data_IF_521339685187
#
_entry.id   IF_521339685187
#
_cell.length_a   1.000
_cell.length_b   1.000
_cell.length_c   1.000
_cell.angle_alpha   90.00
_cell.angle_beta   90.00
_cell.angle_gamma   90.00
#
_symmetry.space_group_name_H-M   'P 1'
#
loop_
_entity.id
_entity.type
_entity.pdbx_description
1 polymer ?
#
# COMPACT_ATOMS: atom_id res chain seq x y z
N UNK A 1 -11.65 7.45 -15.92
CA UNK A 1 -11.73 7.80 -14.62
C UNK A 1 -10.88 6.77 -13.25
N UNK A 2 -10.21 7.52 -12.66
CA UNK A 2 -9.89 6.57 -11.48
C UNK A 2 -10.18 7.19 -10.46
N UNK A 3 -10.33 6.05 -9.17
CA UNK A 3 -10.54 6.34 -7.79
C UNK A 3 -9.51 6.34 -6.60
N UNK A 4 -9.60 7.07 -5.68
CA UNK A 4 -8.66 6.75 -4.47
C UNK A 4 -9.53 7.48 -3.69
N UNK A 5 -8.56 6.95 -2.17
CA UNK A 5 -9.18 7.37 -1.24
C UNK A 5 -8.27 8.21 -0.51
N UNK A 6 -9.14 9.59 -0.42
CA UNK A 6 -8.29 11.19 -0.20
C UNK A 6 -7.03 11.40 -1.15
N UNK A 7 -7.03 13.19 -0.83
CA UNK A 7 -6.63 13.69 -2.13
C UNK A 7 -5.47 13.82 -1.64
N UNK A 8 -4.17 13.47 -1.77
CA UNK A 8 -2.37 13.70 -1.24
C UNK A 8 -1.92 12.31 -1.24
N UNK A 9 -3.26 11.07 -1.14
CA UNK A 9 -3.03 9.98 -0.30
C UNK A 9 -1.76 9.24 -1.53
N UNK A 10 -0.93 8.00 -1.21
CA UNK A 10 -0.45 7.27 -1.93
C UNK A 10 -1.15 6.48 -3.08
N UNK A 11 -2.59 6.03 -2.64
CA UNK A 11 -3.40 5.99 -3.77
C UNK A 11 -3.71 6.99 -4.98
N UNK A 12 -3.81 8.23 -4.76
CA UNK A 12 -3.82 8.94 -6.13
C UNK A 12 -1.91 9.25 -6.70
N UNK A 13 -1.07 9.22 -5.76
CA UNK A 13 0.17 9.58 -6.23
C UNK A 13 0.42 8.46 -7.31
N UNK A 14 0.43 7.03 -6.69
CA UNK A 14 0.92 5.26 -7.42
C UNK A 14 0.33 5.99 -9.06
N UNK A 15 -1.14 6.10 -8.84
CA UNK A 15 -2.33 6.28 -9.58
C UNK A 15 -1.55 7.48 -10.89
N UNK A 16 -1.37 8.55 -10.50
CA UNK A 16 -1.23 9.52 -11.15
C UNK A 16 0.23 9.52 -12.16
N UNK A 17 0.87 8.92 -11.27
CA UNK A 17 2.45 8.38 -11.79
C UNK A 17 2.06 7.77 -12.96
N UNK A 18 1.18 6.08 -12.79
CA UNK A 18 1.12 5.54 -13.60
C UNK A 18 1.04 6.20 -14.69
N UNK A 19 -0.43 6.39 -14.97
CA UNK A 19 -1.46 6.84 -15.68
C UNK A 19 -0.24 8.26 -16.65
N UNK A 20 0.43 8.87 -16.32
CA UNK A 20 1.19 9.53 -16.33
C UNK A 20 2.46 8.76 -17.18
N UNK A 21 3.12 8.24 -16.96
CA UNK A 21 3.77 7.21 -17.40
C UNK A 21 3.64 6.32 -18.66
N UNK A 22 2.37 5.94 -18.51
CA UNK A 22 1.11 5.35 -19.58
C UNK A 22 1.29 6.30 -20.88
N UNK A 23 0.86 7.17 -21.01
CA UNK A 23 0.81 8.43 -21.58
C UNK A 23 -0.75 8.53 -21.94
N UNK A 24 -1.65 8.21 -20.46
CA UNK A 24 -2.64 7.85 -20.52
C UNK A 24 -3.07 9.31 -19.88
N UNK A 25 -3.91 10.32 -20.18
CA UNK A 25 -5.15 11.29 -19.90
C UNK A 25 -6.18 10.59 -19.00
N UNK A 26 -5.89 10.63 -17.64
CA UNK A 26 -7.21 10.22 -16.64
C UNK A 26 -8.02 10.94 -15.88
N UNK A 27 -9.28 10.87 -15.19
CA UNK A 27 -9.52 11.95 -14.57
C UNK A 27 -9.27 11.24 -12.83
N UNK A 28 -8.98 11.93 -11.81
CA UNK A 28 -9.00 11.20 -10.65
C UNK A 28 -10.05 11.92 -9.78
N UNK A 29 -10.77 10.48 -8.93
CA UNK A 29 -11.79 10.66 -8.25
C UNK A 29 -11.73 10.81 -6.60
N UNK A 30 -11.83 12.25 -6.22
CA UNK A 30 -11.36 11.34 -4.55
C UNK A 30 -12.74 11.50 -3.92
N UNK A 31 -12.46 10.03 -2.58
CA UNK A 31 -13.25 9.34 -2.01
C UNK A 31 -13.05 9.29 -0.70
N UNK A 32 -14.47 9.25 0.80
CA UNK A 32 -13.87 9.67 1.29
C UNK A 32 -13.58 8.26 2.02
N UNK A 33 -12.69 7.54 1.98
CA UNK A 33 -11.64 5.85 2.39
C UNK A 33 -12.10 4.72 1.00
N UNK A 34 -11.35 3.71 1.18
CA UNK A 34 -11.32 2.70 -0.10
C UNK A 34 -12.90 1.88 0.26
N UNK A 35 -13.48 1.54 1.08
CA UNK A 35 -14.88 1.09 1.02
C UNK A 35 -15.47 1.81 0.27
N UNK A 36 -15.40 3.31 0.18
CA UNK A 36 -16.94 3.99 -1.12
C UNK A 36 -16.00 4.47 -2.56
N UNK A 37 -14.68 4.23 -2.31
CA UNK A 37 -14.11 3.90 -3.74
C UNK A 37 -14.32 2.65 -4.53
N UNK A 38 -14.14 2.07 -3.60
CA UNK A 38 -14.35 0.47 -4.03
C UNK A 38 -16.11 -0.35 -4.50
N UNK A 39 -16.49 0.65 -4.03
CA UNK A 39 -18.09 0.58 -4.16
C UNK A 39 -18.58 1.50 -5.79
N UNK A 40 -18.21 2.57 -6.00
CA UNK A 40 -17.80 3.24 -7.13
C UNK A 40 -17.75 2.63 -8.35
N UNK A 41 -16.26 1.76 -7.50
CA UNK A 41 -15.84 0.88 -9.05
C UNK A 41 -16.38 -0.11 -9.47
N UNK A 42 -17.12 -1.07 -9.24
CA UNK A 42 -18.26 -2.10 -8.66
C UNK A 42 -19.48 -1.21 -9.59
N UNK A 43 -20.06 -0.04 -9.00
CA UNK A 43 -20.88 0.32 -9.45
C UNK A 43 -21.07 1.23 -10.79
N UNK A 44 -19.51 1.51 -11.23
CA UNK A 44 -19.24 1.56 -12.99
C UNK A 44 -19.29 3.06 -12.38
N UNK A 45 -19.10 3.82 -11.88
CA UNK A 45 -18.82 5.03 -11.51
C UNK A 45 -17.61 6.00 -11.92
N UNK A 46 -16.63 4.33 -11.97
CA UNK A 46 -15.09 4.90 -11.92
C UNK A 46 -14.91 3.54 -12.86
N UNK A 47 -13.70 3.72 -13.68
CA UNK A 47 -12.81 3.03 -14.43
C UNK A 47 -12.28 2.04 -13.92
N UNK A 48 -11.42 2.78 -12.64
CA UNK A 48 -10.25 1.96 -12.27
C UNK A 48 -10.09 2.15 -10.73
N UNK A 49 -9.21 1.28 -9.38
CA UNK A 49 -8.85 2.03 -8.69
C UNK A 49 -8.01 1.38 -7.85
N UNK A 50 -7.26 2.00 -7.05
CA UNK A 50 -6.17 1.47 -6.09
C UNK A 50 -6.76 0.82 -4.59
N UNK A 51 -5.91 -0.56 -4.65
CA UNK A 51 -6.92 -0.72 -2.88
C UNK A 51 -6.07 -1.35 -2.46
N UNK A 52 -6.20 -2.03 -0.98
CA UNK A 52 -4.82 -2.69 -0.37
C UNK A 52 -5.92 -4.08 -0.97
N UNK A 53 -4.92 -5.26 -1.35
CA UNK A 53 -5.11 -6.64 -1.39
C UNK A 53 -6.27 -6.99 -0.36
N UNK A 54 -6.06 -7.28 0.55
CA UNK A 54 -7.44 -7.63 1.93
C UNK A 54 -8.70 -6.99 1.75
N UNK A 55 -8.56 -5.67 1.11
CA UNK A 55 -9.99 -5.23 0.66
C UNK A 55 -10.50 -5.19 -0.61
N UNK A 56 -9.63 -5.96 -1.78
CA UNK A 56 -10.15 -5.90 -3.10
C UNK A 56 -10.28 -7.22 -3.52
N UNK A 57 -9.32 -8.45 -2.85
CA UNK A 57 -9.23 -9.42 -3.80
C UNK A 57 -10.36 -10.43 -3.67
N UNK A 58 -10.99 -10.51 -2.69
CA UNK A 58 -12.98 -10.78 -2.62
C UNK A 58 -13.56 -10.57 -3.87
N UNK A 59 -13.26 -9.58 -4.67
CA UNK A 59 -14.04 -8.71 -5.79
C UNK A 59 -13.33 -9.53 -7.13
N UNK A 60 -11.94 -9.53 -7.13
CA UNK A 60 -11.18 -10.10 -8.15
C UNK A 60 -11.31 -11.82 -8.02
N UNK A 61 -11.42 -12.79 -6.81
CA UNK A 61 -12.33 -13.89 -6.84
C UNK A 61 -13.45 -14.31 -6.89
N UNK A 62 -14.59 -12.98 -6.70
CA UNK A 62 -15.84 -13.39 -7.55
C UNK A 62 -15.94 -13.39 -8.54
N UNK A 63 -14.85 -12.54 -9.41
CA UNK A 63 -15.09 -11.90 -10.78
C UNK A 63 -16.07 -11.00 -11.27
N UNK A 64 -16.30 -9.82 -9.92
CA UNK A 64 -16.26 -8.39 -10.15
C UNK A 64 -15.45 -7.62 -10.29
N UNK A 65 -14.50 -7.72 -9.98
CA UNK A 65 -13.52 -6.96 -10.46
C UNK A 65 -12.09 -8.01 -11.27
N UNK A 66 -11.08 -7.24 -11.70
CA UNK A 66 -10.17 -8.01 -12.82
C UNK A 66 -9.02 -6.72 -11.65
N UNK A 67 -7.90 -8.04 -11.30
CA UNK A 67 -6.89 -6.95 -10.74
C UNK A 67 -5.69 -6.74 -12.21
N UNK A 68 -5.45 -5.40 -12.51
CA UNK A 68 -4.47 -5.17 -13.32
C UNK A 68 -2.93 -5.70 -13.35
N UNK A 69 -2.63 -5.15 -11.74
CA UNK A 69 -1.20 -4.90 -11.64
C UNK A 69 -0.70 -4.46 -10.03
N UNK A 70 0.14 -5.34 -9.45
CA UNK A 70 0.90 -4.60 -8.28
C UNK A 70 1.57 -3.20 -8.72
N UNK A 71 1.84 -2.49 -7.45
CA UNK A 71 3.06 -1.49 -7.18
C UNK A 71 3.64 -1.67 -6.44
N UNK A 72 4.92 -2.80 -6.59
CA UNK A 72 5.36 -3.36 -5.78
C UNK A 72 6.59 -3.80 -6.96
N UNK A 73 7.73 -4.07 -6.34
CA UNK A 73 9.32 -4.16 -7.04
C UNK A 73 9.31 -5.61 -7.53
N UNK A 74 8.77 -6.77 -6.48
CA UNK A 74 8.42 -8.09 -7.05
C UNK A 74 6.92 -8.67 -7.03
N UNK A 75 6.49 -9.67 -7.42
CA UNK A 75 5.62 -10.23 -7.44
C UNK A 75 5.05 -10.83 -6.08
N UNK A 76 4.08 -10.54 -5.19
CA UNK A 76 3.82 -10.77 -3.91
C UNK A 76 3.95 -12.62 -4.11
N UNK A 77 4.79 -12.90 -3.81
CA UNK A 77 4.37 -14.81 -3.22
C UNK A 77 3.19 -15.09 -2.91
N UNK A 78 2.39 -14.68 -2.20
CA UNK A 78 0.99 -15.52 -2.01
C UNK A 78 0.29 -15.97 -3.01
N UNK A 79 -0.75 -17.17 -2.84
CA UNK A 79 -0.95 -17.86 -3.85
C UNK A 79 -2.12 -17.27 -4.26
N UNK A 80 -2.88 -15.90 -3.96
CA UNK A 80 -3.84 -15.82 -4.66
C UNK A 80 -3.22 -14.06 -5.44
N UNK A 81 -2.05 -13.88 -5.60
CA UNK A 81 -1.44 -12.72 -5.70
C UNK A 81 -0.26 -12.85 -6.71
N UNK A 82 -0.09 -14.21 -6.42
CA UNK A 82 1.72 -14.52 -7.53
C UNK A 82 1.67 -14.52 -9.30
N UNK A 83 0.05 -14.28 -9.82
CA UNK A 83 0.03 -14.55 -10.87
C UNK A 83 -0.17 -13.11 -11.42
N UNK A 84 -0.70 -12.01 -10.40
CA UNK A 84 -0.57 -10.43 -10.80
C UNK A 84 0.91 -10.05 -11.15
N UNK A 85 0.85 -9.51 -12.46
CA UNK A 85 2.10 -8.83 -12.42
C UNK A 85 2.80 -7.53 -11.88
N UNK A 86 3.70 -7.25 -11.73
CA UNK A 86 3.67 -5.94 -11.48
C UNK A 86 3.42 -4.99 -11.91
N UNK A 87 3.71 -3.42 -11.89
CA UNK A 87 3.52 -2.62 -13.04
C UNK A 87 5.06 -2.30 -13.60
N UNK A 88 6.14 -2.43 -12.47
CA UNK A 88 7.16 -2.67 -12.97
C UNK A 88 7.73 -3.22 -14.23
N UNK A 89 7.53 -4.88 -13.96
CA UNK A 89 7.32 -6.30 -15.06
C UNK A 89 6.88 -5.65 -16.49
N UNK A 90 5.42 -4.51 -16.23
CA UNK A 90 5.06 -4.51 -17.68
C UNK A 90 5.63 -3.17 -18.12
N UNK A 91 6.88 -2.61 -17.55
CA UNK A 91 7.49 -1.41 -17.93
C UNK A 91 7.03 -0.46 -17.72
N UNK A 92 6.81 -0.05 -16.39
CA UNK A 92 6.18 0.90 -15.79
C UNK A 92 6.91 1.51 -14.71
N UNK A 93 7.94 1.72 -13.95
CA UNK A 93 8.92 1.81 -13.17
C UNK A 93 8.28 2.83 -12.11
N UNK A 94 7.02 2.08 -11.50
CA UNK A 94 6.19 2.76 -10.52
C UNK A 94 5.99 1.73 -9.39
N UNK A 95 6.50 1.76 -8.44
CA UNK A 95 6.14 1.50 -6.53
C UNK A 95 5.48 1.84 -5.76
N UNK A 96 5.01 1.34 -4.64
CA UNK A 96 4.47 1.89 -3.66
C UNK A 96 3.93 1.11 -2.84
N UNK A 97 4.39 1.43 -1.78
CA UNK A 97 4.19 0.18 0.00
C UNK A 97 3.51 1.45 0.62
N UNK A 98 2.14 0.72 1.30
CA UNK A 98 1.58 1.04 2.37
C UNK A 98 1.91 0.43 3.43
N UNK A 99 3.17 0.51 4.43
CA UNK A 99 3.31 0.48 5.49
C UNK A 99 2.76 1.14 6.88
N UNK A 100 2.96 0.19 7.79
CA UNK A 100 2.20 1.06 9.17
C UNK A 100 3.40 0.57 10.15
N UNK A 101 3.77 1.48 10.65
CA UNK A 101 4.31 1.68 12.10
C UNK A 101 4.19 2.32 13.66
N UNK A 102 4.58 2.03 14.82
CA UNK A 102 4.15 2.50 16.17
C UNK A 102 5.41 3.63 16.48
N UNK A 103 4.78 5.26 16.84
CA UNK A 103 5.24 5.72 17.07
C UNK A 103 4.88 6.26 18.33
N UNK A 104 6.63 6.61 19.43
CA UNK A 104 6.14 7.31 21.01
C UNK A 104 6.53 8.81 20.64
N UNK A 105 6.10 9.26 21.79
CA UNK A 105 5.87 11.33 21.65
C UNK A 105 7.96 11.43 22.14
N UNK A 106 8.36 12.40 21.49
CA UNK A 106 9.55 12.60 21.58
C UNK A 106 10.08 12.99 22.68
N UNK A 107 11.35 12.37 23.41
CA UNK A 107 11.53 12.74 24.65
C UNK A 107 10.77 11.38 26.17
N UNK A 108 10.37 10.48 25.09
CA UNK A 108 10.35 9.01 26.10
C UNK A 108 11.54 8.66 26.59
N UNK A 109 11.39 7.78 27.75
CA UNK A 109 12.26 7.39 28.26
C UNK A 109 13.05 6.56 27.70
N UNK A 110 13.83 5.90 27.70
CA UNK A 110 14.80 5.00 27.38
C UNK A 110 14.44 3.61 27.35
N UNK A 111 14.31 3.28 28.91
CA UNK A 111 14.04 1.86 29.35
C UNK A 111 12.43 2.13 28.70
N UNK A 112 11.52 2.99 28.22
CA UNK A 112 10.11 2.75 27.89
C UNK A 112 10.31 2.14 26.36
N UNK A 113 10.87 2.84 25.89
CA UNK A 113 11.10 2.84 24.43
C UNK A 113 11.80 1.51 23.98
N UNK A 114 12.91 0.68 24.34
CA UNK A 114 13.52 -0.41 25.19
C UNK A 114 12.56 -1.47 25.15
N UNK A 115 11.35 -1.75 26.44
CA UNK A 115 10.72 -2.40 26.66
C UNK A 115 9.32 -2.28 25.93
N UNK A 116 9.07 -1.11 25.06
CA UNK A 116 8.01 -1.09 23.53
C UNK A 116 8.76 -2.32 22.51
N UNK A 117 9.79 -1.82 22.37
CA UNK A 117 10.43 -2.35 21.24
C UNK A 117 10.99 -3.53 20.90
N UNK A 118 11.16 -4.63 22.59
CA UNK A 118 11.25 -5.53 22.78
C UNK A 118 10.12 -6.28 22.66
N UNK A 119 8.75 -5.76 23.25
CA UNK A 119 7.05 -6.03 23.47
C UNK A 119 7.62 -6.47 21.86
N UNK A 120 7.18 -5.71 20.58
CA UNK A 120 6.99 -5.78 19.58
C UNK A 120 7.47 -6.23 18.99
N UNK A 121 9.01 -6.63 18.95
CA UNK A 121 9.64 -7.69 18.04
C UNK A 121 8.86 -8.90 18.62
N UNK A 122 8.62 -9.33 20.13
CA UNK A 122 8.61 -11.00 20.20
C UNK A 122 7.11 -10.56 20.04
N UNK A 123 6.21 -9.89 19.92
CA UNK A 123 4.63 -10.27 19.27
C UNK A 123 4.88 -11.12 18.08
N UNK A 124 5.65 -10.01 16.73
CA UNK A 124 5.82 -10.33 15.56
C UNK A 124 6.43 -11.79 15.14
N UNK A 125 7.10 -12.20 15.91
CA UNK A 125 7.67 -13.61 16.18
C UNK A 125 6.40 -14.57 16.04
N UNK A 126 5.55 -14.71 16.82
CA UNK A 126 4.05 -15.58 17.34
C UNK A 126 3.44 -16.04 16.20
N UNK A 127 2.97 -17.08 16.27
CA UNK A 127 2.34 -17.60 15.30
C UNK A 127 1.16 -16.88 14.66
N UNK A 128 0.55 -16.35 15.83
CA UNK A 128 -0.83 -15.76 16.44
C UNK A 128 -1.16 -14.69 15.09
N UNK A 129 0.79 -13.80 15.57
CA UNK A 129 0.67 -12.70 14.44
C UNK A 129 0.79 -13.24 12.64
N UNK A 130 1.57 -13.94 13.05
CA UNK A 130 1.49 -14.27 10.97
C UNK A 130 0.48 -14.87 10.74
N UNK A 131 -0.09 -15.70 11.58
CA UNK A 131 -2.01 -15.83 11.16
C UNK A 131 -2.55 -14.61 10.81
N UNK A 132 -2.51 -13.88 11.70
CA UNK A 132 -3.28 -12.43 11.80
C UNK A 132 -2.66 -12.07 10.29
N UNK A 133 -1.35 -11.77 10.09
CA UNK A 133 -1.17 -11.29 8.92
C UNK A 133 -1.67 -11.60 7.57
N UNK A 134 -1.47 -12.89 7.46
CA UNK A 134 -2.10 -13.88 6.02
C UNK A 134 -3.61 -13.89 6.29
N UNK A 135 -4.45 -13.61 7.45
CA UNK A 135 -5.89 -13.61 7.47
C UNK A 135 -6.39 -12.28 6.50
N UNK A 136 -5.54 -11.22 7.14
CA UNK A 136 -5.42 -9.93 6.13
C UNK A 136 -4.65 -9.35 5.55
N UNK A 137 -4.11 -10.41 4.88
CA UNK A 137 -3.26 -10.00 3.64
C UNK A 137 -2.13 -9.31 3.67
N UNK A 138 -1.73 -9.04 5.08
CA UNK A 138 -0.71 -8.10 5.20
C UNK A 138 1.12 -8.80 5.38
N UNK A 139 1.97 -8.53 4.52
CA UNK A 139 3.31 -9.16 4.71
C UNK A 139 3.83 -8.55 6.09
N UNK A 140 4.40 -9.54 7.24
CA UNK A 140 4.87 -8.67 8.10
C UNK A 140 6.22 -7.89 7.48
N UNK A 141 6.72 -6.82 8.14
CA UNK A 141 8.04 -6.15 7.86
C UNK A 141 8.64 -5.78 9.42
N UNK A 142 9.71 -6.34 9.46
CA UNK A 142 10.54 -5.79 10.92
C UNK A 142 11.87 -5.18 10.59
N UNK A 143 11.50 -3.96 11.02
CA UNK A 143 12.90 -3.01 10.75
C UNK A 143 13.19 -2.53 12.39
N UNK A 144 14.27 -2.22 12.27
CA UNK A 144 15.32 -1.30 13.27
C UNK A 144 14.89 0.04 13.25
N UNK A 145 14.49 0.22 14.11
CA UNK A 145 14.27 2.22 14.42
C UNK A 145 15.34 2.91 13.16
N UNK A 146 16.30 2.73 13.03
CA UNK A 146 17.57 3.63 11.97
C UNK A 146 17.03 3.02 10.44
N UNK A 147 16.97 1.80 10.44
CA UNK A 147 16.07 1.35 9.24
C UNK A 147 15.12 1.94 9.06
N UNK A 148 14.12 1.98 9.63
CA UNK A 148 12.66 2.79 9.73
C UNK A 148 12.80 4.39 9.10
N UNK A 149 13.64 4.77 10.20
CA UNK A 149 13.97 6.61 9.63
C UNK A 149 14.47 6.53 8.07
N UNK A 150 15.71 5.77 7.76
CA UNK A 150 16.55 5.66 6.68
C UNK A 150 15.23 5.61 5.30
N UNK A 151 13.98 4.75 5.90
CA UNK A 151 13.00 4.28 4.95
C UNK A 151 12.25 5.84 4.89
N UNK A 152 11.27 6.01 6.03
CA UNK A 152 10.64 7.30 5.89
C UNK A 152 11.24 8.41 5.19
N UNK A 153 12.62 8.81 5.55
CA UNK A 153 13.29 9.57 4.63
C UNK A 153 13.16 9.57 3.03
N UNK A 154 13.93 8.55 2.64
CA UNK A 154 13.92 8.07 1.49
C UNK A 154 12.66 8.35 0.01
N UNK A 155 11.15 7.62 1.02
CA UNK A 155 9.84 7.64 0.41
C UNK A 155 9.49 9.23 0.34
N UNK A 156 10.10 9.89 1.68
CA UNK A 156 9.18 11.52 1.82
C UNK A 156 10.16 11.99 0.66
N UNK A 157 11.33 11.95 0.13
CA UNK A 157 11.90 12.68 -0.61
C UNK A 157 11.21 12.43 -2.26
N UNK A 158 10.58 10.92 -2.16
CA UNK A 158 10.27 10.79 -3.35
C UNK A 158 8.81 11.22 -3.57
N UNK A 159 7.76 11.09 -2.78
CA UNK A 159 6.42 11.46 -2.51
C UNK A 159 6.79 13.30 -2.87
N UNK A 160 7.69 13.74 -1.86
CA UNK A 160 7.99 15.14 -2.51
C UNK A 160 7.85 15.61 -3.81
N UNK A 161 8.97 14.85 -4.61
CA UNK A 161 9.10 15.08 -6.34
C UNK A 161 7.40 14.71 -6.97
N UNK A 162 6.96 13.78 -6.43
CA UNK A 162 5.84 13.38 -7.24
C UNK A 162 4.75 14.64 -6.50
N UNK A 163 4.62 15.25 -5.86
CA UNK A 163 3.30 16.19 -5.26
C UNK A 163 3.76 17.82 -5.68
N UNK A 164 5.19 17.78 -6.35
CA UNK A 164 5.93 19.15 -6.79
C UNK A 164 5.51 19.05 -8.50
N UNK A 165 5.13 18.26 -9.16
CA UNK A 165 4.72 18.26 -10.49
C UNK A 165 3.02 17.67 -10.97
#
# INVERSE_FOLDING_TARGET
TYGFSGSGSLMELSQKQFFGMAGVEATGISYDGSSPTIAALLGGHIDVCTGHPGEVMQYVESGDAVAIGIFNDERDPRENLKDIPTFKEMGYDVTMSVWKFLMLPAGTPEDVVTKVTETLTAITETDEYKEFCDANQLLPLTLTTEEMVERINEEAAVNQELLAG
#
